data_IF_951539709569
#
_entry.id   IF_951539709569
#
_cell.length_a   1.000
_cell.length_b   1.000
_cell.length_c   1.000
_cell.angle_alpha   90.00
_cell.angle_beta   90.00
_cell.angle_gamma   90.00
#
_symmetry.space_group_name_H-M   'P 1'
#
loop_
_entity.id
_entity.type
_entity.pdbx_description
1 polymer ?
#
# COMPACT_ATOMS: atom_id res chain seq x y z
N UNK A 1 15.31 -15.10 9.12
CA UNK A 1 13.80 -14.78 10.37
C UNK A 1 12.48 -14.16 8.56
N UNK A 2 11.71 -14.83 9.60
CA UNK A 2 10.82 -14.54 8.43
C UNK A 2 9.61 -13.38 9.57
N UNK A 3 9.50 -12.68 8.83
CA UNK A 3 9.03 -11.41 9.15
C UNK A 3 7.49 -11.77 9.66
N UNK A 4 6.92 -11.50 10.86
CA UNK A 4 5.37 -11.64 11.17
C UNK A 4 4.74 -10.53 10.58
N UNK A 5 4.92 -9.40 10.57
CA UNK A 5 4.70 -8.19 9.76
C UNK A 5 4.67 -8.08 8.17
N UNK A 6 3.64 -7.45 7.33
CA UNK A 6 3.59 -6.82 6.01
C UNK A 6 3.14 -5.51 5.85
N UNK A 7 3.70 -4.52 5.36
CA UNK A 7 3.25 -2.94 4.70
C UNK A 7 3.20 -3.41 3.73
N UNK A 8 1.60 -2.89 3.56
CA UNK A 8 1.72 -2.76 2.18
C UNK A 8 1.66 -1.85 1.55
N UNK A 9 2.01 -0.98 0.22
CA UNK A 9 1.98 -0.27 -0.06
C UNK A 9 1.50 0.08 -1.43
N UNK A 10 0.18 0.86 -1.64
CA UNK A 10 -0.39 1.53 -2.46
C UNK A 10 -0.42 3.10 -2.94
N UNK A 11 -1.33 3.45 -4.09
CA UNK A 11 -0.58 4.64 -4.53
C UNK A 11 -1.57 5.03 -3.32
N UNK A 12 -3.19 4.61 -2.62
CA UNK A 12 -3.81 5.42 -2.10
C UNK A 12 -3.57 5.59 -0.20
N UNK A 13 -3.51 4.14 -0.09
CA UNK A 13 -2.85 3.69 1.33
C UNK A 13 -1.58 3.03 1.76
N UNK A 14 -1.70 2.53 3.10
CA UNK A 14 -0.19 2.28 3.70
C UNK A 14 -1.23 0.99 4.50
N UNK A 15 -0.84 -0.31 4.38
CA UNK A 15 -1.89 -1.16 5.28
C UNK A 15 -0.54 -2.10 5.98
N UNK A 16 -0.68 -2.06 7.18
CA UNK A 16 -0.13 -2.72 7.68
C UNK A 16 -0.90 -4.51 8.26
N UNK A 17 -0.37 -5.29 8.16
CA UNK A 17 -1.06 -6.57 8.59
C UNK A 17 0.32 -7.33 9.16
N UNK A 18 -0.75 -7.96 9.78
CA UNK A 18 0.54 -9.37 10.47
C UNK A 18 -0.25 -11.16 10.44
N UNK A 19 1.10 -11.91 9.66
CA UNK A 19 0.42 -13.04 9.87
C UNK A 19 0.27 -13.68 11.16
N UNK A 20 -0.75 -14.60 11.12
CA UNK A 20 -1.43 -15.32 12.38
C UNK A 20 -0.17 -16.88 12.61
N UNK A 21 -0.65 -17.46 13.91
CA UNK A 21 0.21 -18.70 13.87
C UNK A 21 -0.06 -19.82 12.28
N UNK A 22 -1.32 -19.56 12.11
CA UNK A 22 -2.25 -20.30 10.44
C UNK A 22 -1.38 -19.94 9.50
N UNK A 23 -0.89 -18.64 9.16
CA UNK A 23 -0.37 -18.30 8.26
C UNK A 23 -1.19 -17.40 7.67
N UNK A 24 -2.43 -16.81 8.07
CA UNK A 24 -3.48 -15.99 7.31
C UNK A 24 -2.83 -14.44 7.61
N UNK A 25 -2.88 -13.60 6.82
CA UNK A 25 -2.60 -12.08 7.10
C UNK A 25 -3.62 -11.35 7.47
N UNK A 26 -3.72 -10.41 8.52
CA UNK A 26 -4.82 -10.05 8.97
C UNK A 26 -4.18 -8.60 9.24
N UNK A 27 -5.19 -7.78 8.94
CA UNK A 27 -5.12 -6.09 8.30
C UNK A 27 -4.76 -5.65 10.16
N UNK A 28 -4.11 -5.04 10.27
CA UNK A 28 -4.41 -4.19 11.71
C UNK A 28 -4.53 -2.64 11.55
N UNK A 29 -4.68 -1.77 10.61
CA UNK A 29 -4.98 -0.80 10.00
C UNK A 29 -4.70 -0.33 9.01
N UNK A 30 -4.75 0.45 8.39
CA UNK A 30 -4.97 1.49 7.11
C UNK A 30 -4.71 2.62 7.39
N UNK A 31 -3.66 3.64 6.19
CA UNK A 31 -3.13 4.92 6.67
C UNK A 31 -3.77 5.43 5.11
N UNK A 32 -4.14 6.53 5.32
CA UNK A 32 -4.62 7.04 3.65
C UNK A 32 -3.27 7.94 3.11
N UNK A 33 -2.62 7.87 2.21
CA UNK A 33 -1.70 8.54 1.42
C UNK A 33 -1.68 10.03 1.54
N UNK A 34 -2.69 10.41 1.40
CA UNK A 34 -3.45 12.09 1.71
C UNK A 34 -3.57 12.25 3.02
N UNK A 35 -3.26 11.70 4.35
CA UNK A 35 -3.37 11.98 5.16
C UNK A 35 -2.80 13.31 5.48
N UNK A 36 -2.79 14.56 6.47
CA UNK A 36 -2.30 15.66 6.83
C UNK A 36 -1.33 15.39 7.67
N UNK A 37 -1.27 14.50 8.12
CA UNK A 37 -0.82 13.96 9.39
C UNK A 37 0.05 12.77 9.30
N UNK A 38 0.70 12.17 8.50
CA UNK A 38 0.75 10.77 7.52
C UNK A 38 1.99 10.08 8.49
N UNK A 39 3.02 11.18 9.04
CA UNK A 39 3.90 10.21 9.94
C UNK A 39 3.92 9.89 11.26
N UNK A 40 2.25 10.85 11.89
CA UNK A 40 1.65 10.55 12.88
C UNK A 40 0.63 8.95 13.25
N UNK A 41 0.38 9.27 11.58
CA UNK A 41 -0.84 8.40 12.03
C UNK A 41 -0.05 6.80 11.42
N UNK A 42 1.04 6.97 11.03
CA UNK A 42 2.27 5.76 10.78
C UNK A 42 2.49 5.36 12.04
N UNK A 43 2.95 6.16 12.86
CA UNK A 43 3.62 6.17 14.07
C UNK A 43 2.84 5.45 15.10
N UNK A 44 1.58 5.79 15.37
CA UNK A 44 -0.02 4.93 15.68
C UNK A 44 -0.15 3.84 15.55
N UNK A 45 -0.20 3.44 13.95
CA UNK A 45 -0.29 2.10 13.19
C UNK A 45 0.91 1.12 13.97
N UNK A 46 2.00 1.35 14.02
CA UNK A 46 2.91 1.22 14.45
C UNK A 46 2.91 0.70 16.15
N UNK A 47 2.56 1.45 16.93
CA UNK A 47 2.54 1.61 18.30
C UNK A 47 1.05 0.14 18.55
N UNK A 48 0.18 0.30 17.49
CA UNK A 48 -0.82 -0.25 18.08
C UNK A 48 -0.15 -1.91 17.80
N UNK A 49 0.71 -2.16 16.42
CA UNK A 49 0.90 -3.20 16.52
C UNK A 49 2.15 -3.79 17.03
N UNK A 50 2.59 -2.76 17.91
CA UNK A 50 3.63 -3.65 18.92
C UNK A 50 3.85 -2.33 19.99
N UNK A 51 2.74 -2.62 21.41
CA UNK A 51 2.98 -1.17 22.50
C UNK A 51 4.31 -1.61 23.01
N UNK A 52 4.45 -0.63 23.03
CA UNK A 52 6.10 0.19 23.59
C UNK A 52 7.29 -0.54 22.99
N UNK A 53 7.45 -0.81 21.46
CA UNK A 53 7.99 -1.07 20.76
C UNK A 53 9.34 0.31 20.60
N UNK A 54 10.05 0.66 21.16
CA UNK A 54 11.65 1.83 20.92
C UNK A 54 11.69 1.54 19.37
N UNK A 55 12.22 0.41 19.32
CA UNK A 55 12.74 0.55 17.93
C UNK A 55 12.02 0.31 16.56
N UNK A 56 12.81 0.25 15.09
CA UNK A 56 11.61 0.41 14.33
C UNK A 56 11.39 -1.20 13.92
N UNK A 57 10.13 -0.85 13.51
CA UNK A 57 9.65 -2.32 13.35
C UNK A 57 9.94 -3.01 11.93
N UNK A 58 10.50 -4.15 11.93
CA UNK A 58 11.03 -5.09 11.09
C UNK A 58 9.56 -5.68 10.41
N UNK A 59 9.33 -5.21 8.74
CA UNK A 59 8.28 -5.56 7.87
C UNK A 59 8.64 -6.14 6.80
N UNK A 60 7.98 -7.13 6.18
CA UNK A 60 8.28 -7.18 4.84
C UNK A 60 7.58 -6.27 4.21
N UNK A 61 8.13 -5.57 2.59
CA UNK A 61 7.15 -4.27 1.90
C UNK A 61 6.74 -5.05 0.71
N UNK A 62 5.55 -5.14 0.87
CA UNK A 62 4.73 -5.29 -0.54
C UNK A 62 4.44 -4.27 -0.84
N UNK A 63 5.21 -4.45 -2.17
CA UNK A 63 5.22 -3.34 -3.48
C UNK A 63 3.84 -3.30 -4.23
N UNK A 64 3.48 -2.21 -5.15
CA UNK A 64 2.73 -2.22 -5.94
C UNK A 64 2.69 -2.36 -6.97
N UNK A 65 1.53 -3.73 -7.61
CA UNK A 65 1.85 -4.34 -8.50
C UNK A 65 2.28 -4.07 -9.93
N UNK A 66 1.13 -2.52 -10.45
CA UNK A 66 1.90 -1.69 -11.38
C UNK A 66 3.51 -1.36 -11.42
N UNK A 67 4.08 -1.29 -10.71
CA UNK A 67 5.54 -0.93 -10.58
C UNK A 67 6.16 -2.55 -11.00
N UNK A 68 5.37 -3.56 -11.51
CA UNK A 68 6.36 -4.64 -11.81
C UNK A 68 5.44 -5.27 -13.08
N UNK A 69 6.98 -5.30 -13.67
CA UNK A 69 6.70 -6.04 -14.75
C UNK A 69 6.66 -7.61 -14.54
N UNK A 70 5.56 -8.66 -15.31
CA UNK A 70 5.02 -9.57 -15.25
C UNK A 70 5.14 -10.14 -16.45
N UNK A 71 5.73 -11.86 -16.84
CA UNK A 71 5.97 -12.28 -17.92
C UNK A 71 5.94 -13.58 -17.49
N UNK A 72 5.74 -14.50 -18.11
CA UNK A 72 5.46 -15.68 -18.50
C UNK A 72 6.39 -16.26 -19.22
N UNK A 73 7.18 -17.15 -19.36
CA UNK A 73 8.26 -18.05 -20.55
C UNK A 73 8.13 -19.72 -20.23
N UNK A 74 7.71 -20.03 -21.81
CA UNK A 74 7.77 -21.41 -21.91
C UNK A 74 9.07 -22.03 -21.63
N UNK A 75 9.06 -23.37 -21.21
CA UNK A 75 9.75 -24.52 -20.49
C UNK A 75 11.05 -24.49 -21.47
N UNK A 76 10.97 -23.91 -22.93
CA UNK A 76 12.87 -24.53 -23.61
C UNK A 76 13.42 -23.39 -23.46
N UNK A 77 13.80 -22.31 -22.64
CA UNK A 77 14.41 -21.72 -22.48
C UNK A 77 14.74 -21.20 -20.65
N UNK A 78 15.15 -21.49 -20.17
CA UNK A 78 15.66 -20.15 -18.54
C UNK A 78 16.39 -20.11 -18.33
N UNK A 79 17.43 -19.98 -19.44
CA UNK A 79 18.77 -19.34 -18.87
C UNK A 79 18.48 -17.59 -18.72
N UNK A 80 19.66 -17.16 -18.27
CA UNK A 80 19.56 -15.70 -17.86
C UNK A 80 19.89 -15.00 -19.34
N UNK A 81 20.07 -15.52 -20.29
CA UNK A 81 20.60 -14.78 -21.88
C UNK A 81 19.10 -14.73 -22.27
N UNK A 82 17.95 -15.75 -21.92
CA UNK A 82 16.57 -15.58 -22.38
C UNK A 82 16.21 -14.61 -21.42
N UNK A 83 16.13 -14.62 -19.87
CA UNK A 83 15.32 -13.52 -19.44
C UNK A 83 15.34 -12.43 -19.81
N UNK A 84 17.06 -12.05 -20.23
CA UNK A 84 17.17 -10.90 -20.62
C UNK A 84 16.74 -10.25 -21.73
N UNK A 85 16.74 -11.12 -22.66
CA UNK A 85 15.95 -10.82 -24.09
C UNK A 85 14.52 -11.02 -23.98
N UNK A 86 13.94 -11.37 -23.21
CA UNK A 86 12.59 -11.40 -22.65
C UNK A 86 12.46 -10.28 -22.32
N UNK A 87 13.33 -9.57 -21.47
CA UNK A 87 12.83 -8.11 -20.77
C UNK A 87 13.21 -6.99 -21.46
N UNK A 88 14.11 -7.32 -22.59
CA UNK A 88 14.71 -6.53 -23.41
C UNK A 88 13.45 -5.58 -24.34
N UNK A 89 13.27 -4.55 -24.46
CA UNK A 89 12.35 -3.43 -24.58
C UNK A 89 10.73 -3.28 -23.67
N UNK A 90 10.85 -4.30 -22.77
CA UNK A 90 9.24 -4.33 -21.87
C UNK A 90 9.47 -3.85 -20.27
N UNK A 91 10.49 -2.89 -20.35
CA UNK A 91 11.05 -1.75 -19.47
C UNK A 91 11.81 -0.83 -19.50
N UNK A 92 11.78 0.39 -19.18
CA UNK A 92 12.89 1.62 -19.78
C UNK A 92 13.88 1.48 -19.00
N UNK A 93 14.38 0.14 -17.81
CA UNK A 93 15.63 -0.23 -17.74
C UNK A 93 16.21 -0.94 -18.03
N UNK A 94 17.82 -1.31 -18.35
CA UNK A 94 18.23 -2.10 -18.31
C UNK A 94 18.20 -3.37 -17.41
N UNK A 95 19.26 -4.85 -17.91
CA UNK A 95 18.27 -5.80 -16.97
C UNK A 95 19.22 -5.70 -15.82
N UNK A 96 20.32 -5.21 -15.39
CA UNK A 96 21.23 -5.05 -14.85
C UNK A 96 20.35 -4.41 -13.43
N UNK A 97 19.91 -3.40 -13.99
CA UNK A 97 19.09 -2.39 -12.81
C UNK A 97 17.66 -2.89 -12.34
N UNK A 98 17.60 -4.26 -12.62
CA UNK A 98 16.52 -5.26 -12.59
C UNK A 98 16.74 -6.08 -11.54
N UNK A 99 15.78 -5.86 -10.70
CA UNK A 99 15.90 -7.48 -9.14
C UNK A 99 14.84 -7.72 -9.59
N UNK A 100 14.93 -8.80 -9.96
CA UNK A 100 13.67 -10.55 -10.66
C UNK A 100 13.62 -11.31 -9.96
N UNK A 101 12.37 -12.19 -9.95
CA UNK A 101 12.24 -13.23 -9.11
C UNK A 101 11.55 -13.96 -10.41
N UNK A 102 11.55 -15.62 -9.98
CA UNK A 102 11.07 -16.33 -10.52
C UNK A 102 10.42 -17.43 -9.87
N UNK A 103 9.45 -17.66 -10.42
CA UNK A 103 8.40 -18.86 -10.46
C UNK A 103 8.15 -19.98 -11.21
N UNK A 104 8.96 -21.01 -10.87
CA UNK A 104 8.41 -22.30 -11.93
C UNK A 104 6.93 -22.28 -11.86
N UNK A 105 6.40 -22.51 -12.91
CA UNK A 105 5.20 -22.94 -13.19
C UNK A 105 4.89 -24.87 -13.86
N UNK A 106 4.01 -25.18 -13.97
CA UNK A 106 4.04 -26.56 -15.09
C UNK A 106 4.01 -26.52 -16.52
N UNK A 107 3.73 -25.01 -16.75
CA UNK A 107 4.01 -24.44 -18.57
C UNK A 107 5.27 -24.04 -18.55
N UNK A 108 5.94 -23.47 -18.09
CA UNK A 108 7.66 -22.78 -17.79
C UNK A 108 8.22 -22.23 -16.46
N UNK A 109 8.00 -20.80 -16.66
CA UNK A 109 8.08 -20.03 -15.50
C UNK A 109 7.93 -18.79 -15.73
N UNK A 110 6.89 -18.20 -14.23
CA UNK A 110 6.61 -16.89 -14.29
C UNK A 110 7.46 -15.72 -13.49
N UNK A 111 7.93 -15.18 -14.37
CA UNK A 111 8.61 -13.98 -13.94
C UNK A 111 8.48 -12.78 -13.40
N UNK A 112 8.85 -11.89 -12.26
CA UNK A 112 8.35 -10.34 -11.72
C UNK A 112 9.80 -10.03 -11.93
N UNK A 113 9.50 -8.55 -12.71
CA UNK A 113 10.69 -7.88 -12.56
C UNK A 113 10.44 -6.50 -11.95
N UNK A 114 11.35 -5.64 -10.77
CA UNK A 114 11.11 -4.16 -10.89
C UNK A 114 12.38 -3.84 -10.81
N UNK A 115 12.19 -2.53 -11.06
CA UNK A 115 13.32 -1.28 -10.42
C UNK A 115 14.34 -1.63 -10.03
N UNK A 116 15.46 -1.61 -9.65
CA UNK A 116 16.34 -1.14 -8.27
C UNK A 116 15.43 -0.14 -7.58
N UNK A 117 16.16 1.40 -8.36
CA UNK A 117 15.56 2.49 -8.15
C UNK A 117 14.39 2.13 -7.36
N UNK A 118 12.94 2.01 -7.51
CA UNK A 118 11.70 1.72 -6.82
C UNK A 118 12.18 1.03 -5.66
N UNK A 119 12.85 -0.23 -5.63
CA UNK A 119 13.42 -0.41 -4.39
C UNK A 119 14.10 0.25 -3.04
N UNK A 120 15.07 0.83 -3.39
CA UNK A 120 15.26 2.26 -2.85
C UNK A 120 14.38 3.49 -2.31
N UNK A 121 13.37 3.88 -3.07
CA UNK A 121 12.59 4.59 -3.17
C UNK A 121 11.56 3.82 -1.77
N UNK A 122 10.91 2.61 -1.52
CA UNK A 122 10.49 2.40 -1.30
C UNK A 122 11.45 1.89 0.74
N UNK A 123 12.42 1.54 0.39
CA UNK A 123 13.48 1.91 1.21
C UNK A 123 13.47 2.77 2.49
N UNK A 124 13.79 3.95 1.83
CA UNK A 124 13.74 5.59 1.82
C UNK A 124 12.85 5.57 2.60
N UNK A 125 11.35 5.28 1.91
CA UNK A 125 10.14 5.68 2.49
C UNK A 125 9.67 4.85 3.64
N UNK A 126 10.08 3.73 3.74
CA UNK A 126 9.50 2.56 5.10
C UNK A 126 10.51 3.42 6.37
N UNK A 127 11.77 3.80 5.86
CA UNK A 127 12.79 4.40 7.03
C UNK A 127 12.06 5.47 7.54
N UNK A 128 11.78 6.42 6.95
CA UNK A 128 11.28 7.93 7.36
C UNK A 128 9.53 7.54 8.24
N UNK A 129 9.34 6.42 8.22
CA UNK A 129 8.31 5.95 8.90
C UNK A 129 8.57 5.22 10.02
N UNK A 130 9.81 5.00 10.04
CA UNK A 130 10.52 4.16 11.50
C UNK A 130 10.09 2.40 11.16
N UNK A 131 10.19 1.65 10.06
CA UNK A 131 9.54 1.21 9.55
C UNK A 131 11.51 0.40 9.49
N UNK A 132 11.55 -0.90 9.44
CA UNK A 132 12.76 -1.70 8.76
C UNK A 132 12.24 -2.67 7.90
N UNK A 133 12.61 -2.51 6.79
CA UNK A 133 12.18 -3.60 5.85
C UNK A 133 13.23 -4.81 5.89
N UNK A 134 12.93 -5.65 6.09
CA UNK A 134 13.41 -6.86 6.00
C UNK A 134 13.65 -7.72 4.94
N UNK A 135 12.70 -7.48 3.66
CA UNK A 135 12.33 -7.97 2.10
C UNK A 135 11.68 -7.04 1.67
N UNK A 136 11.78 -7.05 0.17
CA UNK A 136 10.88 -6.52 -0.64
C UNK A 136 9.63 -7.90 -1.58
N UNK A 137 8.50 -7.47 -1.30
CA UNK A 137 7.69 -8.91 -1.93
C UNK A 137 6.26 -8.08 -2.47
N UNK A 138 5.81 -8.69 -3.43
CA UNK A 138 4.66 -8.09 -4.49
C UNK A 138 3.72 -9.80 -4.45
N UNK A 139 2.46 -9.11 -4.86
CA UNK A 139 1.51 -10.52 -5.11
C UNK A 139 1.22 -10.48 -6.45
N UNK A 140 1.54 -10.77 -7.22
CA UNK A 140 1.73 -10.67 -8.78
C UNK A 140 -0.06 -11.08 -9.39
N UNK A 141 -0.53 -12.08 -8.51
CA UNK A 141 -2.11 -12.78 -8.84
C UNK A 141 -1.40 -14.24 -10.27
N UNK A 142 -3.02 -14.02 -10.80
CA UNK A 142 -2.48 -15.09 -12.32
C UNK A 142 -1.80 -16.02 -11.98
N UNK A 143 -0.61 -16.09 -12.63
CA UNK A 143 0.08 -17.88 -12.75
C UNK A 143 1.04 -17.80 -11.19
N UNK A 144 1.34 -16.73 -10.60
CA UNK A 144 1.50 -17.01 -9.60
C UNK A 144 0.56 -16.92 -8.19
N UNK A 145 -0.67 -17.12 -8.82
CA UNK A 145 -1.94 -17.57 -7.30
C UNK A 145 -1.56 -16.52 -6.18
N UNK A 146 -0.95 -17.36 -5.00
CA UNK A 146 -1.05 -16.44 -3.94
C UNK A 146 0.39 -16.67 -3.22
N UNK A 147 1.11 -17.04 -4.47
CA UNK A 147 2.45 -16.74 -3.95
C UNK A 147 3.39 -15.64 -4.05
N UNK A 148 4.37 -14.76 -3.01
CA UNK A 148 5.04 -13.38 -3.37
C UNK A 148 5.73 -13.93 -4.15
N UNK A 149 6.13 -12.69 -5.16
CA UNK A 149 7.38 -12.24 -5.59
C UNK A 149 8.09 -11.86 -4.78
N UNK A 150 9.55 -12.32 -4.20
CA UNK A 150 10.43 -11.81 -3.84
C UNK A 150 11.63 -11.21 -3.95
N UNK A 151 12.06 -10.00 -4.04
CA UNK A 151 12.79 -8.93 -4.60
C UNK A 151 14.09 -8.80 -3.49
N UNK A 152 15.35 -9.47 -4.06
CA UNK A 152 16.34 -9.37 -3.54
C UNK A 152 17.43 -8.65 -3.78
N UNK A 153 18.10 -7.69 -3.31
CA UNK A 153 19.42 -7.27 -3.69
C UNK A 153 20.45 -8.18 -3.50
N UNK A 154 21.24 -7.77 -4.35
CA UNK A 154 22.68 -8.46 -4.96
C UNK A 154 23.28 -8.84 -3.44
N UNK A 155 23.05 -7.80 -2.42
CA UNK A 155 23.87 -7.64 -1.54
C UNK A 155 23.14 -7.81 -0.68
N UNK A 156 22.00 -8.67 -0.46
CA UNK A 156 21.10 -8.93 0.53
C UNK A 156 21.43 -10.05 0.85
N UNK A 157 21.23 -11.01 2.11
CA UNK A 157 21.28 -12.11 2.29
C UNK A 157 20.19 -13.25 1.55
N UNK A 158 19.98 -14.00 1.25
CA UNK A 158 18.84 -14.98 0.73
C UNK A 158 18.14 -14.94 1.55
N UNK A 159 16.64 -14.27 0.78
CA UNK A 159 15.08 -14.38 1.68
C UNK A 159 14.06 -15.66 1.29
N UNK A 160 14.02 -16.34 2.46
CA UNK A 160 13.48 -17.10 2.21
C UNK A 160 11.92 -16.83 1.77
N UNK A 161 11.30 -17.26 1.08
CA UNK A 161 9.71 -17.32 0.01
C UNK A 161 8.96 -16.98 1.18
N UNK A 162 8.19 -15.79 1.90
CA UNK A 162 7.09 -16.33 2.60
C UNK A 162 5.86 -17.14 2.39
N UNK A 163 5.25 -17.57 3.37
CA UNK A 163 4.14 -18.48 2.88
C UNK A 163 3.27 -17.64 1.90
N UNK A 164 2.28 -18.51 1.39
CA UNK A 164 1.57 -18.18 0.32
C UNK A 164 0.55 -16.99 1.13
N UNK A 165 -0.03 -16.04 0.47
CA UNK A 165 -0.73 -14.80 0.98
C UNK A 165 -2.25 -15.60 1.45
N UNK A 166 -2.62 -15.63 2.36
CA UNK A 166 -3.88 -15.93 2.28
C UNK A 166 -4.48 -14.62 3.50
N UNK A 167 -5.57 -14.16 2.82
CA UNK A 167 -5.92 -12.80 3.34
C UNK A 167 -7.27 -13.57 4.83
N UNK A 168 -7.22 -13.28 5.67
CA UNK A 168 -8.06 -13.17 6.82
C UNK A 168 -9.32 -12.70 6.52
N UNK A 169 -10.58 -14.12 6.75
CA UNK A 169 -11.63 -13.52 6.52
C UNK A 169 -11.86 -12.33 7.50
N UNK A 170 -12.66 -10.92 6.58
CA UNK A 170 -12.57 -10.20 7.52
C UNK A 170 -13.81 -10.16 8.61
N UNK A 171 -13.17 -11.13 9.68
CA UNK A 171 -14.54 -11.07 10.86
C UNK A 171 -14.59 -9.09 11.72
N UNK A 172 -15.76 -8.88 11.57
CA UNK A 172 -16.14 -7.29 11.43
C UNK A 172 -15.55 -6.77 12.91
N UNK A 173 -14.37 -6.22 12.93
CA UNK A 173 -13.72 -5.72 13.44
C UNK A 173 -12.26 -4.82 13.33
N UNK A 174 -11.77 -4.78 12.28
CA UNK A 174 -10.95 -4.19 12.29
C UNK A 174 -11.06 -2.54 12.35
N UNK A 175 -10.89 -1.98 13.48
CA UNK A 175 -10.93 -0.36 13.72
C UNK A 175 -10.30 0.48 12.65
N UNK A 176 -11.59 0.53 12.01
CA UNK A 176 -11.00 1.84 11.11
C UNK A 176 -10.53 2.86 11.80
N UNK A 177 -9.26 3.44 12.10
CA UNK A 177 -9.08 4.35 12.36
C UNK A 177 -9.03 5.40 12.07
N UNK A 178 -10.39 6.10 12.57
CA UNK A 178 -10.67 7.97 12.00
C UNK A 178 -10.09 8.44 12.63
N UNK A 179 -9.31 9.23 11.76
CA UNK A 179 -8.64 10.57 11.45
C UNK A 179 -8.81 11.07 12.94
N UNK A 180 -7.53 11.16 13.98
CA UNK A 180 -7.80 12.17 15.30
C UNK A 180 -8.44 13.59 15.26
N UNK A 181 -8.88 13.79 14.04
CA UNK A 181 -9.64 14.94 14.10
C UNK A 181 -11.08 15.10 15.33
N UNK A 182 -11.50 13.66 15.39
CA UNK A 182 -12.93 14.13 16.31
C UNK A 182 -12.77 13.74 17.53
N UNK A 183 -11.45 13.74 18.14
CA UNK A 183 -11.39 14.50 19.37
C UNK A 183 -10.85 15.58 20.71
N UNK A 184 -11.95 16.46 19.80
CA UNK A 184 -11.56 18.14 20.25
C UNK A 184 -13.13 19.14 20.58
N UNK A 185 -13.74 18.11 20.51
CA UNK A 185 -15.13 18.43 20.42
C UNK A 185 -16.31 17.91 21.60
N UNK A 186 -15.43 18.26 22.59
CA UNK A 186 -15.81 17.49 23.85
C UNK A 186 -15.75 18.79 25.23
N UNK A 187 -15.67 19.92 25.20
CA UNK A 187 -15.72 20.52 26.08
C UNK A 187 -16.29 22.12 25.77
N UNK A 188 -17.43 22.53 25.67
CA UNK A 188 -18.25 23.44 26.20
C UNK A 188 -19.82 23.58 25.65
N UNK A 189 -20.69 23.10 26.10
CA UNK A 189 -21.82 23.26 26.11
C UNK A 189 -22.49 23.55 27.18
N UNK A 190 -22.70 24.66 27.17
CA UNK A 190 -23.65 25.59 28.05
C UNK A 190 -24.84 25.83 27.66
N UNK A 191 -26.02 25.93 28.10
CA UNK A 191 -26.83 25.57 27.47
C UNK A 191 -27.47 27.14 26.58
N UNK A 192 -28.15 27.39 25.80
CA UNK A 192 -28.74 28.72 25.12
C UNK A 192 -30.16 28.51 25.46
N UNK A 193 -30.42 30.02 25.97
CA UNK A 193 -31.97 29.79 25.99
C UNK A 193 -32.71 29.92 24.76
N UNK A 194 -33.73 29.48 24.73
CA UNK A 194 -34.53 29.65 23.38
C UNK A 194 -34.68 31.07 22.72
N UNK A 195 -34.73 31.12 21.38
CA UNK A 195 -34.59 32.45 20.49
C UNK A 195 -36.15 31.58 19.68
N UNK A 196 -37.17 32.93 19.99
CA UNK A 196 -38.19 33.23 19.34
C UNK A 196 -38.17 33.42 17.69
N UNK A 197 -38.95 32.67 16.81
CA UNK A 197 -39.02 33.04 15.49
C UNK A 197 -39.79 34.17 15.34
N UNK A 198 -39.11 34.69 14.47
CA UNK A 198 -39.98 35.78 13.63
C UNK A 198 -40.43 35.51 12.19
N UNK A 199 -41.67 35.62 12.26
CA UNK A 199 -42.81 35.67 11.14
C UNK A 199 -41.69 36.20 9.64
N UNK A 200 -42.95 35.11 8.46
CA UNK A 200 -43.04 35.82 7.13
C UNK A 200 -42.62 36.82 6.86
N UNK A 201 -41.78 37.68 5.74
CA UNK A 201 -42.94 38.71 4.99
C UNK A 201 -41.88 38.06 3.31
N UNK A 202 -42.83 38.05 2.59
CA UNK A 202 -43.13 38.43 1.14
C UNK A 202 -41.61 38.51 0.20
N UNK A 203 -41.80 37.91 -0.64
CA UNK A 203 -41.06 38.20 -2.14
C UNK A 203 -41.76 39.49 -2.22
N UNK A 204 -40.73 40.23 -3.51
CA UNK A 204 -41.72 40.20 -4.92
C UNK A 204 -40.63 39.60 -6.43
N UNK A 205 -41.44 39.70 -7.08
CA UNK A 205 -41.37 39.10 -8.33
C UNK A 205 -40.61 40.03 -9.30
N UNK A 206 -39.93 39.00 -10.87
CA UNK A 206 -39.12 39.88 -11.82
C UNK A 206 -39.09 40.45 -12.47
N UNK A 207 -38.12 42.14 -12.69
CA UNK A 207 -38.12 42.91 -14.20
C UNK A 207 -36.92 42.19 -14.80
N UNK A 208 -37.83 41.81 -15.94
CA UNK A 208 -37.68 42.09 -17.30
C UNK A 208 -37.11 43.17 -17.91
N UNK A 209 -35.72 43.14 -18.29
CA UNK A 209 -35.35 44.09 -19.49
C UNK A 209 -34.58 43.23 -20.60
N UNK A 210 -35.51 43.37 -21.89
CA UNK A 210 -34.57 43.20 -23.48
C UNK A 210 -33.65 44.36 -23.58
N UNK A 211 -32.99 44.29 -24.38
CA UNK A 211 -32.53 44.97 -25.15
C UNK A 211 -30.53 44.60 -25.71
N UNK A 212 -30.84 44.41 -26.81
CA UNK A 212 -30.30 44.80 -28.29
C UNK A 212 -28.93 45.13 -28.50
N UNK A 213 -28.13 43.92 -29.54
CA UNK A 213 -27.77 44.54 -30.21
C UNK A 213 -26.75 45.59 -30.74
N UNK A 214 -25.49 45.65 -31.14
CA UNK A 214 -24.61 45.86 -32.82
C UNK A 214 -23.30 45.33 -32.03
N UNK A 215 -22.99 45.31 -33.65
CA UNK A 215 -21.56 45.28 -34.31
C UNK A 215 -20.67 44.12 -34.10
#
# INVERSE_FOLDING_TARGET
MTSTFLLHLSSDSIDLERADASGHWRRLGSVSMDSENLTKALAHLRQTAVPGAADALEVLVALPIDQIKLLDLDHSDTSSAALQHALAGQTPYEFHELCVDRLPTPQGQSIAAIAQETLDEADSLTKAFGFKAVGYVALPGGSWGNNFSVFQRPEAGALNRPRPYIAATQEAGATDLTPLAALKEGANSAPQPPIANPTSVASPTPELCAGAADE
#
